data_IF_259752135939
#
_entry.id   IF_259752135939
#
_cell.length_a   1.000
_cell.length_b   1.000
_cell.length_c   1.000
_cell.angle_alpha   90.00
_cell.angle_beta   90.00
_cell.angle_gamma   90.00
#
_symmetry.space_group_name_H-M   'P 1'
#
loop_
_entity.id
_entity.type
_entity.pdbx_description
1 polymer ?
#
# COMPACT_ATOMS: atom_id res chain seq x y z
N UNK A 1 15.54 -15.40 -10.06
CA UNK A 1 14.54 -14.64 -10.12
C UNK A 1 13.08 -15.81 -9.44
N UNK A 2 13.58 -16.60 -9.85
CA UNK A 2 12.28 -17.58 -9.13
C UNK A 2 11.34 -17.82 -8.00
N UNK A 3 12.93 -17.47 -6.78
CA UNK A 3 12.58 -17.98 -5.52
C UNK A 3 11.66 -17.09 -4.36
N UNK A 4 11.20 -15.91 -5.27
CA UNK A 4 10.43 -14.72 -4.66
C UNK A 4 9.39 -14.79 -4.50
N UNK A 5 8.64 -16.05 -5.65
CA UNK A 5 7.51 -16.35 -5.27
C UNK A 5 6.70 -17.01 -4.37
N UNK A 6 7.21 -17.65 -3.72
CA UNK A 6 6.60 -18.87 -2.57
C UNK A 6 6.54 -17.71 -1.38
N UNK A 7 4.83 -17.75 -1.78
CA UNK A 7 4.39 -17.33 -0.52
C UNK A 7 4.16 -18.43 0.39
N UNK A 8 4.57 -18.50 1.80
CA UNK A 8 3.97 -18.76 2.40
C UNK A 8 2.92 -18.06 3.90
N UNK A 9 1.92 -17.63 4.06
CA UNK A 9 1.05 -17.85 4.98
C UNK A 9 1.29 -18.32 6.04
N UNK A 10 2.16 -18.68 7.14
CA UNK A 10 2.29 -19.03 8.22
C UNK A 10 1.72 -18.57 9.47
N UNK A 11 0.58 -19.09 9.77
CA UNK A 11 -0.06 -18.70 10.73
C UNK A 11 0.80 -19.44 12.02
N UNK A 12 1.61 -18.68 12.64
CA UNK A 12 2.74 -19.05 13.65
C UNK A 12 1.54 -19.10 14.48
N UNK A 13 1.48 -20.46 15.10
CA UNK A 13 0.36 -20.89 16.49
C UNK A 13 1.46 -20.94 17.28
N UNK A 14 1.66 -20.12 18.58
CA UNK A 14 2.49 -20.51 19.90
C UNK A 14 4.00 -20.55 19.93
N UNK A 15 4.87 -19.77 20.25
CA UNK A 15 6.22 -19.81 20.46
C UNK A 15 7.02 -19.69 18.93
N UNK A 16 7.27 -18.87 18.15
CA UNK A 16 8.67 -19.14 17.57
C UNK A 16 9.63 -19.23 17.98
N UNK A 17 10.30 -20.43 18.12
CA UNK A 17 11.80 -20.94 18.42
C UNK A 17 12.16 -19.84 16.95
N UNK A 18 12.78 -18.72 16.97
CA UNK A 18 13.17 -17.99 16.14
C UNK A 18 14.48 -17.94 15.51
N UNK A 19 15.06 -19.48 15.38
CA UNK A 19 16.69 -19.98 15.02
C UNK A 19 17.03 -19.84 13.95
N UNK A 20 15.63 -20.79 13.11
CA UNK A 20 16.06 -21.73 11.80
C UNK A 20 15.04 -20.80 11.03
N UNK A 21 14.41 -19.86 10.46
CA UNK A 21 13.52 -19.47 9.33
C UNK A 21 15.52 -18.50 8.60
N UNK A 22 15.67 -19.40 7.82
CA UNK A 22 16.60 -18.66 6.59
C UNK A 22 15.67 -18.84 5.58
N UNK A 23 13.96 -18.92 5.68
CA UNK A 23 13.05 -18.64 5.02
C UNK A 23 12.46 -16.87 4.69
N UNK A 24 13.00 -16.69 3.73
CA UNK A 24 12.66 -15.44 2.70
C UNK A 24 11.17 -15.50 2.62
N UNK A 25 10.76 -15.24 4.01
CA UNK A 25 9.29 -14.78 4.30
C UNK A 25 8.99 -13.33 4.05
N UNK A 26 8.32 -13.18 2.86
CA UNK A 26 8.30 -12.00 2.37
C UNK A 26 7.14 -11.14 3.44
N UNK A 27 6.37 -11.71 4.09
CA UNK A 27 5.40 -11.09 5.03
C UNK A 27 5.01 -12.57 5.88
N UNK A 28 5.34 -12.42 7.61
CA UNK A 28 5.26 -12.89 8.69
C UNK A 28 3.93 -12.34 9.40
N UNK A 29 3.13 -12.41 10.26
CA UNK A 29 2.37 -11.88 10.94
C UNK A 29 2.59 -12.43 12.21
N UNK A 30 3.23 -12.15 13.66
CA UNK A 30 2.57 -12.39 14.77
C UNK A 30 2.35 -11.95 15.83
N UNK A 31 1.95 -12.20 16.84
CA UNK A 31 1.70 -11.48 18.44
C UNK A 31 2.99 -11.09 18.94
N UNK A 32 3.33 -10.24 19.44
CA UNK A 32 4.22 -9.87 20.33
C UNK A 32 4.09 -9.23 21.45
N UNK A 33 3.99 -10.35 22.75
CA UNK A 33 3.53 -9.76 23.77
C UNK A 33 2.00 -9.50 24.37
N UNK A 34 1.43 -8.71 25.06
CA UNK A 34 0.35 -8.58 25.08
C UNK A 34 0.19 -7.00 24.61
N UNK A 35 0.81 -6.44 24.07
CA UNK A 35 0.67 -5.07 23.72
C UNK A 35 1.13 -4.81 21.88
N UNK A 36 1.53 -5.57 21.24
CA UNK A 36 1.98 -5.62 19.86
C UNK A 36 1.85 -6.30 19.21
N UNK A 37 1.70 -6.52 18.22
CA UNK A 37 1.64 -7.29 16.61
C UNK A 37 3.13 -6.92 15.74
N UNK A 38 3.53 -8.04 15.49
CA UNK A 38 4.62 -7.99 15.08
C UNK A 38 5.09 -8.42 13.28
N UNK A 39 4.76 -7.17 12.15
CA UNK A 39 4.99 -8.14 10.73
C UNK A 39 5.99 -7.44 10.58
N UNK A 40 6.25 -8.83 9.78
CA UNK A 40 7.62 -9.09 9.27
C UNK A 40 7.40 -9.19 7.57
N UNK A 41 8.34 -8.16 6.86
CA UNK A 41 7.71 -7.15 5.71
C UNK A 41 9.34 -7.13 4.86
N UNK A 42 9.48 -7.92 3.72
CA UNK A 42 10.46 -7.75 3.41
C UNK A 42 11.68 -7.75 3.94
N UNK A 43 12.51 -8.48 4.39
CA UNK A 43 13.11 -8.46 5.86
C UNK A 43 13.16 -7.44 6.59
N UNK A 44 11.90 -6.01 6.70
CA UNK A 44 11.75 -5.54 7.54
C UNK A 44 10.80 -5.53 9.01
N UNK A 45 11.36 -5.39 10.05
CA UNK A 45 10.32 -5.59 10.84
C UNK A 45 9.37 -4.49 11.93
N UNK A 46 8.68 -4.72 11.56
CA UNK A 46 7.58 -3.71 11.74
C UNK A 46 6.91 -4.07 13.02
N UNK A 47 6.66 -3.24 14.15
CA UNK A 47 6.16 -3.69 15.18
C UNK A 47 5.09 -2.69 15.65
N UNK A 48 3.54 -3.33 15.68
CA UNK A 48 2.39 -2.64 15.68
C UNK A 48 1.89 -2.60 17.32
N UNK A 49 1.38 -1.28 17.63
CA UNK A 49 0.49 -1.72 18.68
C UNK A 49 -0.97 -2.02 18.51
N UNK A 50 -1.06 -3.11 19.68
CA UNK A 50 -2.61 -3.42 19.51
C UNK A 50 -3.60 -2.38 19.86
N UNK A 51 -4.76 -2.34 19.22
CA UNK A 51 -5.77 -1.31 18.94
C UNK A 51 -5.52 -0.96 20.54
N UNK A 52 -6.24 -1.49 21.40
CA UNK A 52 -6.79 -0.49 22.97
C UNK A 52 -5.47 -0.59 23.81
N UNK A 53 -4.02 -0.95 23.00
CA UNK A 53 -2.98 -0.40 23.60
C UNK A 53 -2.45 1.29 22.54
N UNK A 54 -2.73 1.60 21.94
CA UNK A 54 -2.73 2.46 20.45
C UNK A 54 -4.03 3.82 21.23
N UNK A 55 -4.85 3.49 21.60
CA UNK A 55 -5.57 4.21 21.66
C UNK A 55 -5.28 4.58 23.44
N UNK A 56 -4.72 4.15 23.66
CA UNK A 56 -4.10 4.61 25.54
C UNK A 56 -2.93 6.04 25.21
N UNK A 57 -2.03 5.03 24.39
CA UNK A 57 -0.47 5.87 23.84
C UNK A 57 -1.10 6.67 22.89
N UNK A 58 -2.06 6.94 22.04
CA UNK A 58 -1.91 7.87 20.97
C UNK A 58 -2.10 9.42 21.71
N UNK A 59 -2.87 9.52 23.00
CA UNK A 59 -2.96 10.79 23.45
C UNK A 59 -0.85 11.18 23.86
N UNK A 60 -0.26 9.92 24.29
CA UNK A 60 0.50 10.38 24.32
C UNK A 60 1.94 10.87 23.07
N UNK A 61 1.43 10.02 22.10
CA UNK A 61 2.28 10.03 21.12
C UNK A 61 1.66 11.48 19.98
N UNK A 62 1.05 11.93 20.05
CA UNK A 62 0.19 13.53 19.50
C UNK A 62 1.30 14.67 20.50
N UNK A 63 1.05 14.35 21.99
CA UNK A 63 1.77 15.13 22.82
C UNK A 63 3.21 15.08 23.05
N UNK A 64 3.78 13.66 22.79
CA UNK A 64 5.26 13.50 22.52
C UNK A 64 5.97 14.75 21.61
N UNK A 65 4.92 14.53 20.02
CA UNK A 65 5.23 14.98 18.97
C UNK A 65 5.60 16.76 19.09
N UNK A 66 4.14 17.00 19.48
CA UNK A 66 4.06 18.73 20.05
C UNK A 66 5.02 19.18 21.04
N UNK A 67 4.95 18.41 21.63
CA UNK A 67 6.00 18.63 22.61
C UNK A 67 7.65 18.74 21.87
N UNK A 68 7.71 18.25 21.20
CA UNK A 68 9.58 18.17 20.42
C UNK A 68 9.25 18.87 19.36
N UNK A 69 8.30 19.44 18.59
CA UNK A 69 8.14 20.50 18.12
C UNK A 69 9.05 19.56 16.73
N UNK A 70 8.57 17.96 16.18
CA UNK A 70 9.14 17.80 15.46
C UNK A 70 8.77 18.33 14.10
N UNK A 71 9.40 18.69 12.97
CA UNK A 71 8.60 18.76 11.60
C UNK A 71 8.63 17.74 10.75
N UNK A 72 7.49 17.07 10.61
CA UNK A 72 7.07 15.56 9.80
C UNK A 72 7.80 16.11 8.52
N UNK A 73 8.25 17.71 7.50
CA UNK A 73 7.96 17.52 6.60
C UNK A 73 9.71 16.96 6.41
N UNK A 74 10.23 16.89 7.40
CA UNK A 74 11.83 17.74 7.17
C UNK A 74 12.28 16.02 7.38
N UNK A 75 11.69 14.85 7.60
CA UNK A 75 11.58 13.11 7.69
C UNK A 75 12.61 12.90 6.43
N UNK A 76 13.18 12.55 6.35
CA UNK A 76 14.42 11.94 4.99
C UNK A 76 13.13 10.77 4.21
N UNK A 77 13.71 10.91 2.56
CA UNK A 77 12.84 10.10 2.37
C UNK A 77 13.25 8.29 2.37
N UNK A 78 12.38 7.07 2.51
CA UNK A 78 12.58 6.38 2.86
C UNK A 78 13.26 5.46 2.24
N UNK A 79 14.76 4.66 3.33
CA UNK A 79 15.42 3.60 2.53
C UNK A 79 15.31 1.83 2.39
N UNK A 80 15.82 1.72 1.83
CA UNK A 80 15.92 0.08 1.91
C UNK A 80 15.01 -0.14 0.78
N UNK A 81 14.24 -1.52 1.81
CA UNK A 81 13.56 -2.33 1.23
C UNK A 81 12.12 -1.84 1.14
N UNK A 82 11.77 -0.60 1.59
CA UNK A 82 10.54 0.82 1.66
C UNK A 82 10.97 1.09 0.36
N UNK A 83 11.68 1.59 0.65
CA UNK A 83 12.48 2.62 -0.74
C UNK A 83 12.15 1.90 -2.27
N UNK A 84 12.67 0.91 -2.06
CA UNK A 84 12.74 -0.35 -3.62
C UNK A 84 10.87 -0.61 -3.55
N UNK A 85 10.28 -1.15 -2.63
CA UNK A 85 8.69 -1.17 -2.82
C UNK A 85 7.63 0.11 -3.49
N UNK A 86 8.16 1.69 -2.50
CA UNK A 86 7.81 2.64 -3.22
C UNK A 86 8.20 2.61 -5.06
N UNK A 87 8.94 2.66 -5.17
CA UNK A 87 9.87 2.67 -6.34
C UNK A 87 9.16 1.71 -8.01
N UNK A 88 8.83 0.14 -7.14
CA UNK A 88 8.56 -0.35 -7.69
C UNK A 88 6.84 -0.78 -7.73
N UNK A 89 6.16 0.06 -6.99
CA UNK A 89 4.52 0.53 -7.07
C UNK A 89 4.46 1.39 -7.97
N UNK A 90 6.16 2.57 -7.73
CA UNK A 90 5.83 3.80 -8.94
C UNK A 90 5.70 3.16 -10.45
N UNK A 91 6.21 1.93 -10.63
CA UNK A 91 6.25 1.50 -12.04
C UNK A 91 4.44 1.00 -12.79
N UNK A 92 4.17 0.69 -11.01
CA UNK A 92 2.85 0.24 -11.59
C UNK A 92 1.67 1.86 -11.92
N UNK A 93 1.87 2.58 -10.81
CA UNK A 93 1.34 3.98 -11.24
C UNK A 93 1.56 5.17 -12.41
N UNK A 94 3.04 4.65 -13.25
CA UNK A 94 3.45 5.02 -14.65
C UNK A 94 2.39 4.25 -15.58
N UNK A 95 2.46 2.99 -15.18
CA UNK A 95 1.84 2.49 -16.13
C UNK A 95 -0.25 2.91 -16.18
N UNK A 96 -0.29 3.02 -15.06
CA UNK A 96 -1.94 3.86 -14.92
C UNK A 96 -1.66 5.19 -15.86
N UNK A 97 -0.97 5.83 -15.72
CA UNK A 97 -0.71 6.84 -16.17
C UNK A 97 -0.60 7.08 -18.03
N UNK A 98 0.04 6.20 -18.32
CA UNK A 98 0.59 5.68 -19.21
C UNK A 98 -0.88 5.45 -19.90
N UNK A 99 -1.47 4.53 -19.89
CA UNK A 99 -3.30 3.75 -20.04
C UNK A 99 -4.00 4.68 -20.01
N UNK A 100 -4.01 5.73 -19.15
CA UNK A 100 -4.78 6.76 -18.68
C UNK A 100 -5.14 8.30 -20.05
N UNK A 101 -3.49 8.34 -20.10
CA UNK A 101 -3.23 9.35 -21.52
C UNK A 101 -4.08 8.36 -23.17
N UNK A 102 -3.44 7.42 -22.96
CA UNK A 102 -3.68 6.99 -24.22
C UNK A 102 -5.43 6.95 -24.52
N UNK A 103 -6.19 6.49 -23.30
CA UNK A 103 -7.65 5.77 -23.56
C UNK A 103 -8.67 7.23 -23.19
N UNK A 104 -7.55 8.60 -22.66
CA UNK A 104 -8.31 10.14 -22.80
C UNK A 104 -9.24 9.72 -21.00
N UNK A 105 -9.12 8.81 -20.11
CA UNK A 105 -9.08 8.98 -19.19
C UNK A 105 -8.64 9.65 -18.37
N UNK A 106 -9.63 9.84 -16.97
CA UNK A 106 -8.71 10.85 -15.54
C UNK A 106 -8.90 10.22 -14.55
N UNK A 107 -7.25 10.42 -13.89
CA UNK A 107 -6.84 10.12 -12.54
C UNK A 107 -6.81 11.12 -11.74
N UNK A 108 -6.39 10.85 -10.47
CA UNK A 108 -6.05 11.91 -9.50
C UNK A 108 -5.49 10.92 -8.14
N UNK A 109 -4.28 11.59 -7.90
CA UNK A 109 -3.39 11.19 -6.80
C UNK A 109 -4.87 11.35 -5.47
N UNK A 110 -4.75 10.22 -4.73
CA UNK A 110 -6.10 10.48 -3.71
C UNK A 110 -5.37 10.15 -1.72
N UNK A 111 -5.89 10.36 -1.38
CA UNK A 111 -5.70 10.02 0.28
C UNK A 111 -3.79 10.37 0.34
N UNK A 112 -3.24 9.20 1.41
CA UNK A 112 -1.84 9.36 1.71
C UNK A 112 -1.25 9.54 0.14
N UNK A 113 -1.04 8.89 -0.71
CA UNK A 113 -0.10 9.70 -1.80
C UNK A 113 -0.37 11.03 -2.41
N UNK A 114 -1.68 11.70 -2.62
CA UNK A 114 -1.81 13.34 -2.52
C UNK A 114 -1.41 13.66 -1.27
N UNK A 115 -1.34 13.73 -0.21
CA UNK A 115 -0.64 14.27 1.16
C UNK A 115 1.14 14.24 1.02
N UNK A 116 1.31 13.47 0.41
CA UNK A 116 2.79 12.79 0.07
C UNK A 116 3.32 13.75 -0.97
N UNK A 117 2.55 13.94 -2.25
CA UNK A 117 3.06 14.54 -3.64
C UNK A 117 3.21 15.86 -3.03
N UNK A 118 2.55 16.33 -2.04
CA UNK A 118 2.05 18.15 -1.75
C UNK A 118 3.51 18.05 -0.89
N UNK A 119 3.32 17.12 0.05
CA UNK A 119 3.69 17.63 1.88
C UNK A 119 5.49 17.28 1.59
N UNK A 120 5.40 16.33 0.87
CA UNK A 120 7.22 15.63 0.52
C UNK A 120 7.65 15.84 -0.53
N UNK A 121 7.08 15.98 -1.64
CA UNK A 121 7.23 15.94 -2.74
C UNK A 121 7.53 14.82 -3.64
N UNK A 122 7.22 13.43 -2.87
CA UNK A 122 7.41 12.42 -3.56
C UNK A 122 6.21 11.38 -2.08
N UNK A 123 6.69 9.94 -2.20
CA UNK A 123 5.98 9.00 -1.00
C UNK A 123 6.15 10.06 0.20
N UNK A 124 4.86 10.13 0.96
CA UNK A 124 5.15 9.85 2.39
C UNK A 124 6.45 8.59 3.14
N UNK A 125 7.22 9.38 3.73
CA UNK A 125 9.06 8.87 4.18
C UNK A 125 8.32 7.20 4.88
N UNK A 126 7.40 6.69 4.79
CA UNK A 126 6.55 5.76 6.08
C UNK A 126 5.86 4.90 5.06
N UNK A 127 5.25 5.12 4.13
CA UNK A 127 4.22 4.89 3.35
C UNK A 127 4.38 3.74 2.25
N UNK A 128 3.93 2.76 2.16
CA UNK A 128 3.74 1.65 1.32
C UNK A 128 3.48 1.07 0.54
N UNK A 129 2.31 2.12 0.04
CA UNK A 129 1.40 1.99 -0.71
C UNK A 129 1.07 3.19 -1.95
N UNK A 130 0.16 2.71 -2.80
CA UNK A 130 -0.48 4.18 -3.78
C UNK A 130 -1.77 4.47 -3.81
N UNK A 131 -2.36 5.26 -3.53
CA UNK A 131 -3.86 5.23 -3.82
C UNK A 131 -4.02 6.58 -4.91
N UNK A 132 -4.48 6.04 -5.63
CA UNK A 132 -5.63 6.95 -6.91
C UNK A 132 -7.28 6.98 -6.39
N UNK A 133 -7.76 8.00 -7.48
CA UNK A 133 -9.37 8.05 -7.48
C UNK A 133 -9.48 8.16 -8.96
N UNK A 134 -10.65 8.14 -9.40
CA UNK A 134 -11.27 8.15 -11.00
C UNK A 134 -12.79 8.78 -10.53
N UNK A 135 -13.38 9.62 -11.41
CA UNK A 135 -14.92 9.56 -11.65
C UNK A 135 -15.47 7.93 -12.00
N UNK A 136 -16.56 7.94 -11.54
CA UNK A 136 -17.05 6.62 -11.88
C UNK A 136 -17.15 6.57 -13.28
N UNK A 137 -17.35 7.39 -14.22
CA UNK A 137 -17.46 7.09 -15.80
C UNK A 137 -16.25 6.52 -16.26
N UNK A 138 -15.15 7.22 -15.71
CA UNK A 138 -13.95 6.93 -16.11
C UNK A 138 -13.27 5.62 -15.36
N UNK A 139 -13.96 5.10 -14.06
CA UNK A 139 -13.12 3.68 -13.67
C UNK A 139 -14.29 2.91 -13.89
N UNK A 140 -14.78 2.66 -14.35
CA UNK A 140 -15.76 1.61 -15.36
C UNK A 140 -15.26 1.15 -16.73
N UNK A 141 -14.31 2.11 -17.66
CA UNK A 141 -13.70 1.76 -17.96
C UNK A 141 -12.44 1.41 -18.21
N UNK A 142 -12.01 1.81 -17.10
CA UNK A 142 -10.19 1.85 -16.70
C UNK A 142 -9.59 0.20 -16.98
N UNK A 143 -10.29 -0.76 -16.74
CA UNK A 143 -10.19 -2.52 -17.13
C UNK A 143 -9.91 -2.68 -18.58
N UNK A 144 -10.87 -2.29 -19.34
CA UNK A 144 -10.58 -2.50 -20.92
C UNK A 144 -9.97 -1.68 -21.71
N UNK A 145 -9.81 0.01 -20.89
CA UNK A 145 -8.47 1.06 -21.47
C UNK A 145 -7.20 0.00 -21.43
N UNK A 146 -6.98 -0.82 -20.30
CA UNK A 146 -5.54 -1.78 -19.46
C UNK A 146 -5.62 -2.64 -20.73
N UNK A 147 -6.54 -3.04 -20.91
CA UNK A 147 -6.45 -4.49 -21.93
C UNK A 147 -6.58 -3.85 -23.76
N UNK A 148 -6.38 -2.84 -23.63
CA UNK A 148 -6.00 -2.22 -24.96
C UNK A 148 -4.52 -1.31 -25.47
N UNK A 149 -4.54 -0.92 -24.15
CA UNK A 149 -3.27 -0.16 -23.98
C UNK A 149 -2.17 -0.41 -23.21
N UNK A 150 -2.26 -1.28 -22.36
CA UNK A 150 -0.96 -1.82 -21.64
C UNK A 150 0.24 -1.90 -21.88
N UNK A 151 1.42 -1.64 -22.01
CA UNK A 151 2.71 -1.79 -22.55
C UNK A 151 3.25 -3.32 -22.28
N UNK A 152 2.82 -3.31 -20.57
CA UNK A 152 3.48 -4.45 -20.06
C UNK A 152 2.34 -5.30 -19.59
N UNK A 153 2.04 -6.86 -19.96
CA UNK A 153 1.27 -7.49 -20.27
C UNK A 153 1.11 -8.45 -18.86
N UNK A 154 2.32 -7.98 -18.39
CA UNK A 154 2.47 -8.44 -16.22
C UNK A 154 1.81 -7.40 -15.90
N UNK A 155 1.43 -6.27 -16.14
CA UNK A 155 0.78 -5.15 -15.39
C UNK A 155 -0.93 -5.58 -15.88
N UNK A 156 -1.91 -5.83 -14.92
CA UNK A 156 -3.32 -5.27 -15.22
C UNK A 156 -3.84 -4.98 -14.07
N UNK A 157 -5.34 -4.51 -14.66
CA UNK A 157 -6.16 -3.94 -13.81
C UNK A 157 -7.53 -5.21 -13.01
N UNK A 158 -7.44 -5.38 -12.00
CA UNK A 158 -8.63 -6.09 -11.12
C UNK A 158 -9.53 -5.64 -10.06
N UNK A 159 -10.46 -6.54 -9.50
CA UNK A 159 -11.07 -6.40 -8.46
C UNK A 159 -10.27 -6.65 -7.28
N UNK A 160 -10.33 -6.02 -6.11
CA UNK A 160 -9.55 -6.15 -5.12
C UNK A 160 -11.21 -6.16 -4.15
N UNK A 161 -11.26 -7.52 -3.34
CA UNK A 161 -12.70 -7.86 -2.60
C UNK A 161 -12.00 -8.20 -1.03
N UNK A 162 -12.20 -7.58 0.01
CA UNK A 162 -11.34 -7.47 1.09
C UNK A 162 -12.06 -8.55 1.94
N UNK A 163 -11.46 -9.42 2.69
CA UNK A 163 -11.75 -10.41 3.00
C UNK A 163 -12.32 -10.40 4.33
N UNK A 164 -12.10 -9.20 4.97
CA UNK A 164 -12.38 -8.20 6.46
C UNK A 164 -13.81 -7.64 5.89
N UNK A 165 -13.94 -6.92 5.18
CA UNK A 165 -14.84 -6.24 4.49
C UNK A 165 -15.40 -6.32 3.10
N UNK A 166 -16.12 -7.14 3.03
CA UNK A 166 -16.69 -7.30 1.56
C UNK A 166 -16.86 -6.14 0.97
N UNK A 167 -18.07 -5.19 1.43
CA UNK A 167 -17.84 -4.27 0.84
C UNK A 167 -17.05 -2.83 -0.04
N UNK A 168 -16.04 -3.47 0.70
CA UNK A 168 -15.12 -2.45 0.76
C UNK A 168 -14.49 -3.58 -1.20
N UNK A 169 -14.70 -3.23 -2.24
CA UNK A 169 -14.64 -3.42 -3.80
C UNK A 169 -14.04 -2.36 -4.28
N UNK A 170 -13.10 -2.57 -4.84
CA UNK A 170 -12.31 -1.30 -5.36
C UNK A 170 -11.74 -1.73 -6.53
N UNK A 171 -11.03 -1.54 -7.66
CA UNK A 171 -9.84 -1.56 -7.99
C UNK A 171 -8.34 -1.10 -8.00
N UNK A 172 -7.61 -2.53 -8.40
CA UNK A 172 -6.24 -2.25 -8.03
C UNK A 172 -5.19 -2.52 -9.79
N UNK A 173 -3.98 -1.74 -10.02
CA UNK A 173 -3.06 -1.91 -10.98
C UNK A 173 -2.40 -2.96 -9.86
N UNK A 174 -2.25 -4.00 -10.90
CA UNK A 174 -1.81 -4.96 -10.08
C UNK A 174 -0.48 -5.83 -11.01
N UNK A 175 0.54 -6.45 -10.25
CA UNK A 175 1.80 -7.40 -11.62
C UNK A 175 1.34 -8.65 -11.24
N UNK A 176 1.70 -9.45 -12.45
CA UNK A 176 1.07 -11.00 -12.34
C UNK A 176 2.42 -11.84 -11.71
N UNK A 177 3.16 -10.70 -11.71
CA UNK A 177 4.79 -12.09 -11.20
C UNK A 177 5.00 -11.33 -9.63
N UNK A 178 4.56 -10.09 -9.26
CA UNK A 178 4.88 -9.70 -7.78
C UNK A 178 3.13 -9.46 -7.36
N UNK A 179 2.73 -9.99 -6.33
CA UNK A 179 1.51 -9.80 -6.15
C UNK A 179 1.07 -8.70 -4.67
N UNK A 180 2.28 -8.35 -4.40
CA UNK A 180 2.86 -7.06 -3.38
C UNK A 180 2.25 -6.05 -3.75
N UNK A 181 2.75 -5.97 -5.01
CA UNK A 181 2.58 -4.67 -6.11
C UNK A 181 1.74 -4.65 -6.07
N UNK A 182 1.00 -2.96 -5.55
CA UNK A 182 -0.79 -2.71 -6.53
C UNK A 182 -0.62 -1.15 -6.39
N UNK A 183 -1.53 -0.68 -7.03
CA UNK A 183 -1.88 0.93 -6.50
C UNK A 183 -3.41 0.85 -6.38
N UNK A 184 -3.75 1.25 -5.55
CA UNK A 184 -5.30 1.30 -5.13
C UNK A 184 -5.85 2.49 -6.58
N UNK A 185 -7.56 2.20 -6.84
CA UNK A 185 -7.93 2.89 -7.57
C UNK A 185 -9.83 2.58 -7.07
N UNK A 186 -9.62 4.44 -6.16
CA UNK A 186 -10.95 4.51 -5.68
C UNK A 186 -12.30 4.71 -6.91
N UNK A 187 -13.52 4.62 -6.74
CA UNK A 187 -14.55 5.28 -7.55
C UNK A 187 -14.98 6.62 -6.73
N UNK A 188 -14.80 7.58 -7.50
CA UNK A 188 -15.86 8.92 -7.02
C UNK A 188 -16.81 9.36 -7.10
N UNK A 189 -18.16 9.82 -6.61
CA UNK A 189 -19.26 9.72 -7.28
C UNK A 189 -19.67 11.78 -7.07
N UNK A 190 -20.25 12.36 -8.25
CA UNK A 190 -20.50 13.96 -7.92
C UNK A 190 -22.33 13.18 -8.02
N UNK A 191 -22.39 13.41 -6.64
CA UNK A 191 -23.57 13.34 -5.76
C UNK A 191 -24.54 14.98 -6.75
N UNK A 192 -25.89 14.84 -7.00
CA UNK A 192 -26.69 16.54 -7.39
C UNK A 192 -26.74 16.82 -5.82
N UNK A 193 -26.66 18.17 -5.71
CA UNK A 193 -27.46 18.45 -4.38
C UNK A 193 -29.10 18.61 -4.74
N UNK A 194 -29.50 17.95 -4.04
CA UNK A 194 -31.06 18.32 -4.23
C UNK A 194 -31.76 19.70 -3.38
#
# INVERSE_FOLDING_TARGET
>A
MGEYLHYQYEKAEGTVKAEKQKAFSFFSFSEYGNSHYLLYFFGIKIKFLKRAYAEKKSKNFFYYYKKNNIDITTIPSAEGNLRELQLANLVLLEELDYVCKQSGLRYWLDGGTLLGAVRHKGFIPWDDDIDTAMLREDYEKIVEAFNKYSRNPDIYVDYYRSLKNPCNCYLRVLHRKCKYLFVDIFPWEILAKD
#
